data_IF_329598588087
#
_entry.id   IF_329598588087
#
_cell.length_a   1.000
_cell.length_b   1.000
_cell.length_c   1.000
_cell.angle_alpha   90.00
_cell.angle_beta   90.00
_cell.angle_gamma   90.00
#
_symmetry.space_group_name_H-M   'P 1'
#
loop_
_entity.id
_entity.type
_entity.pdbx_description
1 polymer ?
#
# COMPACT_ATOMS: atom_id res chain seq x y z
N UNK A 1 12.04 -1.13 36.72
CA UNK A 1 11.94 -0.67 35.64
C UNK A 1 10.79 0.72 35.65
N UNK A 2 11.37 1.61 35.01
CA UNK A 2 10.64 3.10 34.84
C UNK A 2 8.96 2.89 33.73
N UNK A 3 8.03 3.12 33.81
CA UNK A 3 7.08 3.59 32.95
C UNK A 3 7.28 4.19 32.09
N UNK A 4 6.92 4.19 30.96
CA UNK A 4 7.32 5.20 29.85
C UNK A 4 5.58 5.81 30.14
N UNK A 5 5.46 7.09 29.96
CA UNK A 5 3.76 7.65 29.38
C UNK A 5 3.77 7.76 28.42
N UNK A 6 2.45 7.25 27.99
CA UNK A 6 1.91 7.09 26.80
C UNK A 6 1.53 8.29 26.87
N UNK A 7 1.08 9.00 25.10
CA UNK A 7 0.37 10.40 25.28
C UNK A 7 -0.56 9.73 23.99
N UNK A 8 -1.98 10.28 23.82
CA UNK A 8 -2.28 9.92 22.52
C UNK A 8 -2.53 11.46 21.90
N UNK A 9 -2.77 11.52 20.78
CA UNK A 9 -2.78 12.50 19.76
C UNK A 9 -4.24 12.83 18.99
N UNK A 10 -4.58 14.29 18.94
CA UNK A 10 -5.61 14.20 17.62
C UNK A 10 -5.76 13.14 16.57
N UNK A 11 -4.02 12.80 15.82
CA UNK A 11 -3.99 12.59 14.99
C UNK A 11 -4.03 11.23 14.86
N UNK A 12 -4.51 10.29 16.07
CA UNK A 12 -4.63 8.66 15.98
C UNK A 12 -3.37 7.80 16.31
N UNK A 13 -2.69 8.56 16.52
CA UNK A 13 -1.64 7.71 16.74
C UNK A 13 -0.66 8.18 18.60
N UNK A 14 -0.14 6.97 19.09
CA UNK A 14 0.44 6.93 20.17
C UNK A 14 1.77 7.02 20.03
N UNK A 15 2.22 8.07 21.06
CA UNK A 15 3.52 8.35 21.22
C UNK A 15 4.11 7.86 22.49
N UNK A 16 4.75 7.23 23.00
CA UNK A 16 5.58 6.77 24.31
C UNK A 16 6.74 7.15 24.40
N UNK A 17 6.95 8.19 25.47
CA UNK A 17 8.00 9.28 25.70
C UNK A 17 9.10 8.53 27.09
N UNK A 18 10.02 8.49 27.08
CA UNK A 18 10.84 8.45 27.97
C UNK A 18 12.44 9.83 28.01
N UNK A 19 13.20 9.90 29.05
CA UNK A 19 13.94 11.28 28.86
C UNK A 19 15.21 11.09 27.96
N UNK A 20 14.63 9.62 26.85
CA UNK A 20 15.85 9.31 25.87
C UNK A 20 15.41 8.57 24.70
N UNK A 21 14.14 7.86 24.79
CA UNK A 21 13.75 7.15 23.74
C UNK A 21 12.03 7.97 23.96
N UNK A 22 11.70 7.87 22.09
CA UNK A 22 10.65 7.75 21.90
C UNK A 22 9.84 6.83 20.93
N UNK A 23 9.26 6.36 20.69
CA UNK A 23 8.25 5.34 20.62
C UNK A 23 6.84 6.02 19.75
N UNK A 24 6.90 5.75 18.25
CA UNK A 24 5.04 6.28 17.60
C UNK A 24 4.66 4.84 17.27
N UNK A 25 3.27 5.05 17.91
CA UNK A 25 2.87 3.62 17.14
C UNK A 25 1.71 4.37 16.14
N UNK A 26 1.61 3.76 15.48
CA UNK A 26 0.15 4.33 14.67
C UNK A 26 -0.03 3.13 13.49
N UNK A 27 -1.88 3.40 12.97
CA UNK A 27 -2.71 2.23 13.02
C UNK A 27 -3.26 2.80 11.64
N UNK A 28 -3.02 2.19 10.77
CA UNK A 28 -4.19 2.01 8.87
C UNK A 28 -4.78 2.22 9.25
N UNK A 29 -6.27 2.01 10.25
CA UNK A 29 -7.66 2.28 10.90
C UNK A 29 -7.28 4.23 10.80
N UNK A 30 -5.91 4.60 11.09
CA UNK A 30 -6.25 6.10 11.01
C UNK A 30 -5.08 6.73 10.43
N UNK A 31 -4.98 6.04 9.23
CA UNK A 31 -4.05 6.64 8.12
C UNK A 31 -3.23 8.14 7.59
N UNK A 32 -2.20 8.65 7.70
CA UNK A 32 -2.26 10.17 7.42
C UNK A 32 -2.73 10.42 6.27
N UNK A 33 -2.89 9.62 5.01
CA UNK A 33 -3.54 10.09 3.99
C UNK A 33 -4.13 8.78 3.01
N UNK A 34 -5.30 9.31 2.85
CA UNK A 34 -6.27 8.23 2.19
C UNK A 34 -6.20 8.61 0.75
N UNK A 35 -6.14 7.55 -0.47
CA UNK A 35 -6.09 7.60 -1.80
C UNK A 35 -7.50 6.83 -2.17
N UNK A 36 -8.78 7.25 -2.70
CA UNK A 36 -9.45 6.33 -2.67
C UNK A 36 -9.66 6.05 -4.50
N UNK A 37 -9.80 4.55 -4.45
CA UNK A 37 -10.14 3.75 -5.99
C UNK A 37 -11.44 3.72 -6.04
N UNK A 38 -11.26 3.21 -7.87
CA UNK A 38 -12.57 2.66 -7.71
C UNK A 38 -12.61 0.89 -7.71
N UNK A 39 -13.11 0.65 -6.99
CA UNK A 39 -12.86 -1.14 -6.49
C UNK A 39 -12.00 -0.94 -5.52
N UNK A 40 -11.26 -0.12 -4.50
CA UNK A 40 -10.97 -0.40 -3.49
C UNK A 40 -9.99 0.84 -3.11
N UNK A 41 -8.96 1.10 -2.52
CA UNK A 41 -8.32 2.15 -1.21
C UNK A 41 -7.26 1.77 -0.87
N UNK A 42 -6.32 2.93 -1.14
CA UNK A 42 -4.69 2.65 -0.75
C UNK A 42 -4.63 4.00 0.99
N UNK A 43 -4.53 3.01 1.75
CA UNK A 43 -4.14 3.88 3.27
C UNK A 43 -2.31 4.40 3.02
N UNK A 44 -2.21 5.43 3.57
CA UNK A 44 -0.75 5.37 3.95
C UNK A 44 -0.50 5.91 5.26
N UNK A 45 0.58 5.49 5.69
CA UNK A 45 0.97 5.84 7.11
C UNK A 45 2.48 6.27 6.82
N UNK A 46 3.12 7.52 7.40
CA UNK A 46 3.87 8.26 7.53
C UNK A 46 4.82 7.45 8.59
N UNK A 47 6.17 7.05 9.21
CA UNK A 47 6.44 6.38 9.99
C UNK A 47 8.47 6.50 9.80
N UNK A 48 9.09 6.94 10.66
CA UNK A 48 10.43 6.61 10.82
C UNK A 48 10.96 7.41 9.55
N UNK A 49 10.67 8.03 9.45
CA UNK A 49 10.84 8.73 7.96
C UNK A 49 10.51 7.79 6.22
N UNK A 50 9.28 6.78 6.71
CA UNK A 50 9.00 5.51 5.84
C UNK A 50 7.47 5.85 5.65
N UNK A 51 7.32 5.59 4.19
CA UNK A 51 5.75 5.81 3.92
C UNK A 51 5.33 4.34 3.40
N UNK A 52 4.30 3.72 4.21
CA UNK A 52 3.82 2.53 4.27
C UNK A 52 2.33 2.20 3.49
N UNK A 53 2.15 1.48 2.53
CA UNK A 53 0.94 1.62 2.09
C UNK A 53 0.02 0.67 1.89
N UNK A 54 -1.03 0.45 2.83
CA UNK A 54 -1.85 -0.60 2.76
C UNK A 54 -2.69 -0.59 1.67
N UNK A 55 -2.66 -1.55 0.13
CA UNK A 55 -3.87 -1.42 -0.70
C UNK A 55 -4.76 -2.43 -0.33
N UNK A 56 -5.97 -2.44 -0.66
CA UNK A 56 -7.08 -3.55 -0.39
C UNK A 56 -7.78 -2.93 -1.77
N UNK A 57 -8.01 -4.51 -2.06
CA UNK A 57 -9.15 -3.65 -3.54
C UNK A 57 -9.82 -5.25 -3.67
N UNK A 58 -11.11 -4.63 -3.85
CA UNK A 58 -12.50 -5.73 -4.12
C UNK A 58 -11.98 -6.71 -5.22
N UNK A 59 -12.88 -7.96 -4.97
CA UNK A 59 -13.13 -8.47 -6.53
C UNK A 59 -13.37 -7.93 -7.63
N UNK A 60 -12.64 -8.34 -8.81
CA UNK A 60 -12.81 -7.25 -10.24
C UNK A 60 -12.21 -6.10 -10.70
N UNK A 61 -10.85 -5.50 -9.82
CA UNK A 61 -10.59 -4.76 -9.57
C UNK A 61 -9.17 -4.77 -10.24
N UNK A 62 -9.07 -3.95 -10.95
CA UNK A 62 -7.77 -4.31 -12.26
C UNK A 62 -7.29 -2.68 -12.52
N UNK A 63 -6.16 -2.79 -12.32
CA UNK A 63 -5.35 -1.39 -12.36
C UNK A 63 -5.48 -0.87 -13.73
N UNK A 64 -5.14 -1.18 -14.82
CA UNK A 64 -5.67 -0.66 -16.30
C UNK A 64 -6.95 0.39 -16.11
N UNK A 65 -8.09 -0.48 -15.16
CA UNK A 65 -9.80 0.01 -15.68
C UNK A 65 -9.80 1.10 -14.29
N UNK A 66 -9.27 0.77 -13.10
CA UNK A 66 -9.88 1.23 -11.67
C UNK A 66 -9.13 2.35 -11.16
N UNK A 67 -7.56 2.43 -11.65
CA UNK A 67 -6.58 3.27 -11.42
C UNK A 67 -6.08 4.44 -12.44
N UNK A 68 -6.02 3.81 -13.55
CA UNK A 68 -5.04 3.97 -14.55
C UNK A 68 -5.92 5.67 -15.12
N UNK A 69 -6.95 5.39 -15.20
CA UNK A 69 -8.21 6.57 -15.73
C UNK A 69 -8.05 7.62 -15.04
N UNK A 70 -7.80 7.37 -13.96
CA UNK A 70 -7.45 8.51 -12.63
C UNK A 70 -6.57 9.01 -12.60
N UNK A 71 -5.61 8.61 -13.22
CA UNK A 71 -3.90 9.22 -12.82
C UNK A 71 -3.45 9.56 -14.33
N UNK A 72 -4.21 8.86 -15.58
CA UNK A 72 -3.88 9.38 -16.76
C UNK A 72 -3.07 8.08 -17.83
N UNK A 73 -3.02 7.05 -16.86
CA UNK A 73 -2.01 6.55 -17.55
C UNK A 73 -2.76 4.92 -17.55
N UNK A 74 -1.72 4.09 -18.49
CA UNK A 74 -2.61 2.79 -18.87
C UNK A 74 -1.77 1.89 -17.95
N UNK A 75 -0.75 1.89 -17.92
CA UNK A 75 0.30 0.94 -17.11
C UNK A 75 0.68 1.39 -15.53
N UNK A 76 1.05 0.92 -14.92
CA UNK A 76 1.80 1.08 -13.60
C UNK A 76 3.03 1.10 -13.90
N UNK A 77 4.01 2.34 -13.64
CA UNK A 77 5.41 2.26 -13.68
C UNK A 77 6.36 2.51 -12.47
N UNK A 78 5.66 2.19 -11.16
CA UNK A 78 6.00 2.19 -9.48
C UNK A 78 6.67 0.86 -9.72
N UNK A 79 7.44 0.97 -9.37
CA UNK A 79 8.58 -0.02 -7.92
C UNK A 79 8.34 -0.28 -6.77
N UNK A 80 8.11 -1.98 -6.77
CA UNK A 80 7.17 -2.20 -5.32
C UNK A 80 8.02 -3.07 -4.48
N UNK A 81 7.87 -2.76 -3.39
CA UNK A 81 8.57 -3.64 -2.76
C UNK A 81 7.11 -4.05 -1.48
N UNK A 82 7.14 -4.87 -1.04
CA UNK A 82 5.77 -4.97 -0.10
C UNK A 82 5.36 -6.78 0.22
N UNK A 83 4.44 -6.84 0.75
CA UNK A 83 4.52 -8.39 1.49
C UNK A 83 2.80 -8.16 1.37
N UNK A 84 1.87 -9.89 0.47
CA UNK A 84 0.61 -9.81 0.78
C UNK A 84 0.58 -10.48 1.87
N UNK A 85 -0.74 -9.71 2.72
CA UNK A 85 -1.24 -10.05 3.48
C UNK A 85 -2.67 -10.94 3.39
N UNK A 86 -3.58 -10.84 2.31
CA UNK A 86 -4.47 -11.55 2.38
C UNK A 86 -4.96 -11.82 0.83
N UNK A 87 -5.68 -12.83 0.24
CA UNK A 87 -5.64 -12.74 -1.51
C UNK A 87 -4.65 -13.10 -2.12
N UNK A 88 -5.19 -13.33 -3.42
CA UNK A 88 -3.64 -12.90 -4.53
C UNK A 88 -4.41 -12.23 -5.74
N UNK A 89 -3.58 -11.29 -6.14
CA UNK A 89 -3.31 -10.50 -6.93
C UNK A 89 -2.34 -11.10 -8.02
N UNK A 90 -2.22 -10.05 -9.42
CA UNK A 90 -0.90 -10.06 -10.38
C UNK A 90 -0.05 -9.12 -10.21
N UNK A 91 0.96 -9.77 -10.79
CA UNK A 91 1.65 -8.42 -11.64
C UNK A 91 2.16 -9.05 -13.07
N UNK A 92 1.40 -7.84 -14.40
CA UNK A 92 1.38 -8.37 -15.80
C UNK A 92 1.93 -7.33 -16.14
N UNK A 93 2.71 -8.37 -17.14
CA UNK A 93 3.70 -7.06 -18.02
C UNK A 93 3.35 -7.05 -19.51
N UNK A 94 3.72 -6.17 -19.97
CA UNK A 94 3.62 -6.10 -21.47
C UNK A 94 4.45 -6.97 -22.18
N UNK A 95 5.18 -7.76 -21.90
CA UNK A 95 5.67 -9.22 -22.70
C UNK A 95 5.05 -10.36 -22.70
N UNK A 96 3.65 -10.09 -22.06
CA UNK A 96 2.99 -11.16 -21.64
C UNK A 96 3.37 -12.28 -20.46
N UNK A 97 4.59 -12.21 -19.93
CA UNK A 97 4.53 -12.54 -18.47
C UNK A 97 3.21 -12.10 -17.49
N UNK A 98 2.76 -13.05 -16.73
CA UNK A 98 1.90 -12.72 -15.68
C UNK A 98 2.10 -13.61 -14.09
N UNK A 99 2.78 -12.98 -13.34
CA UNK A 99 3.02 -13.24 -11.84
C UNK A 99 1.81 -13.17 -10.88
N UNK A 100 1.55 -14.52 -10.39
CA UNK A 100 0.40 -14.10 -8.86
C UNK A 100 1.23 -13.55 -7.91
N UNK A 101 0.96 -12.67 -7.24
CA UNK A 101 1.10 -12.36 -5.89
C UNK A 101 0.41 -13.31 -4.66
N UNK A 102 0.87 -14.20 -3.77
CA UNK A 102 -0.11 -14.88 -3.05
C UNK A 102 0.15 -14.41 -1.65
N UNK A 103 -0.78 -14.65 -1.07
CA UNK A 103 -1.01 -13.94 0.44
C UNK A 103 0.50 -15.01 1.67
N UNK A 104 1.39 -14.21 2.20
CA UNK A 104 2.23 -14.29 2.78
C UNK A 104 3.35 -13.89 2.08
N UNK A 105 3.23 -13.66 1.16
CA UNK A 105 4.51 -13.63 -0.11
C UNK A 105 5.20 -12.47 -0.19
N UNK A 106 6.67 -12.10 0.21
CA UNK A 106 7.23 -10.94 -0.20
C UNK A 106 7.23 -10.50 -1.35
N UNK A 107 7.52 -9.58 -2.32
CA UNK A 107 7.42 -8.97 -3.50
C UNK A 107 7.86 -8.30 -3.96
N UNK A 108 9.04 -7.96 -5.07
CA UNK A 108 9.66 -6.88 -5.88
C UNK A 108 8.74 -6.90 -7.05
N UNK A 109 8.80 -5.76 -7.59
CA UNK A 109 7.90 -5.65 -8.79
C UNK A 109 9.08 -4.15 -9.00
N UNK A 110 9.96 -4.43 -10.64
CA UNK A 110 10.62 -3.33 -11.28
C UNK A 110 9.69 -2.13 -11.54
N UNK A 111 9.94 -1.10 -11.86
CA UNK A 111 9.72 0.17 -12.67
C UNK A 111 9.64 -0.42 -13.53
N UNK A 112 9.16 -1.23 -14.48
CA UNK A 112 8.20 -1.14 -15.55
C UNK A 112 7.20 -1.23 -16.11
N UNK A 113 6.50 -0.92 -17.12
CA UNK A 113 5.27 -0.95 -17.09
C UNK A 113 4.48 -2.29 -16.80
N UNK A 114 3.28 -2.31 -15.93
CA UNK A 114 2.80 -3.56 -15.84
C UNK A 114 1.23 -3.27 -15.11
N UNK A 115 0.39 -4.29 -15.85
CA UNK A 115 -1.09 -4.18 -14.96
C UNK A 115 -1.25 -5.18 -13.88
N UNK A 116 -2.75 -5.08 -13.31
CA UNK A 116 -2.49 -5.70 -12.13
C UNK A 116 -3.76 -5.95 -11.58
N UNK A 117 -4.54 -7.05 -11.26
CA UNK A 117 -5.66 -7.80 -11.04
C UNK A 117 -6.02 -8.44 -9.91
N UNK A 118 -7.04 -8.27 -9.16
CA UNK A 118 -7.45 -9.20 -8.19
C UNK A 118 -7.97 -11.04 -9.11
N UNK A 119 -7.22 -11.87 -8.14
CA UNK A 119 -7.77 -13.36 -8.67
C UNK A 119 -8.75 -13.73 -7.67
N UNK A 120 -9.49 -14.22 -8.09
CA UNK A 120 -10.90 -14.79 -7.41
C UNK A 120 -11.93 -14.13 -6.73
N UNK A 121 -12.63 -14.61 -5.88
CA UNK A 121 -13.62 -13.66 -5.49
C UNK A 121 -13.52 -13.12 -3.97
N UNK A 122 -11.67 -13.32 -3.74
CA UNK A 122 -12.34 -12.65 -2.56
C UNK A 122 -11.17 -11.18 -2.45
N UNK A 123 -11.04 -10.11 -1.35
CA UNK A 123 -10.29 -8.97 -1.52
C UNK A 123 -8.76 -9.43 -1.59
N UNK A 124 -8.25 -8.27 -1.74
CA UNK A 124 -6.90 -8.36 -1.66
C UNK A 124 -6.19 -7.31 -0.79
N UNK A 125 -5.31 -7.45 0.15
CA UNK A 125 -4.48 -7.10 1.20
C UNK A 125 -3.02 -7.29 0.69
N UNK A 126 -2.60 -5.87 0.43
CA UNK A 126 -0.90 -5.87 0.79
C UNK A 126 -0.51 -4.95 1.44
N UNK A 127 0.92 -4.35 1.74
CA UNK A 127 1.65 -3.54 2.37
C UNK A 127 2.78 -3.31 1.44
N UNK A 128 2.66 -2.07 1.04
CA UNK A 128 4.07 -1.31 0.34
C UNK A 128 4.34 -0.42 1.43
N UNK A 129 6.39 -1.00 1.48
CA UNK A 129 7.19 -0.25 1.74
C UNK A 129 8.00 0.40 0.82
N UNK A 130 8.19 -0.04 -0.59
CA UNK A 130 8.84 0.85 -1.59
C UNK A 130 7.29 1.44 -2.35
N UNK A 131 7.49 2.58 -2.89
CA UNK A 131 6.39 3.13 -3.62
C UNK A 131 5.23 3.77 -3.24
N UNK A 132 5.25 3.18 -2.17
CA UNK A 132 3.53 3.63 -1.66
C UNK A 132 3.37 5.36 -2.11
N UNK A 133 4.42 6.39 -2.26
CA UNK A 133 4.23 7.54 -1.99
C UNK A 133 3.80 8.57 -3.61
N UNK A 134 4.33 7.42 -4.18
CA UNK A 134 4.18 7.26 -5.90
C UNK A 134 2.71 6.23 -6.48
N UNK A 135 2.28 5.81 -6.09
CA UNK A 135 1.09 4.92 -6.30
C UNK A 135 0.15 5.78 -6.37
N UNK A 136 -0.33 5.54 -7.70
CA UNK A 136 -1.90 5.89 -7.63
C UNK A 136 -1.98 7.42 -7.77
N UNK A 137 -1.21 8.31 -8.03
CA UNK A 137 -0.79 9.96 -7.88
C UNK A 137 -1.04 9.91 -9.57
N UNK A 138 -1.10 10.99 -9.93
CA UNK A 138 -1.06 11.44 -11.15
C UNK A 138 -0.19 11.77 -11.77
N UNK A 139 0.63 11.71 -12.85
CA UNK A 139 1.97 12.05 -13.35
C UNK A 139 2.03 13.73 -13.54
N UNK A 140 2.83 14.11 -13.13
CA UNK A 140 2.85 15.56 -13.28
C UNK A 140 4.20 15.52 -14.03
#
# INVERSE_FOLDING_TARGET
>A
MVAVPELWTLDGFRVMNSDRVTVILKRFEAPDEVRMLQKGRFDLVRLGGMTIGRATYEPGWKWSEHVGPSVGATRCHVEHVGLVLSGRATAAFDDGRVFELRAGELFYIPPIPHDSWVVGDQPYVSLHFLGADHYATPNT
#
